data_IF_681385896888
#
_entry.id   IF_681385896888
#
_cell.length_a   1.000
_cell.length_b   1.000
_cell.length_c   1.000
_cell.angle_alpha   90.00
_cell.angle_beta   90.00
_cell.angle_gamma   90.00
#
_symmetry.space_group_name_H-M   'P 1'
#
loop_
_entity.id
_entity.type
_entity.pdbx_description
1 polymer ?
#
# COMPACT_ATOMS: atom_id res chain seq x y z
N UNK A 1 -5.78 4.46 -28.27
CA UNK A 1 -5.11 4.32 -26.83
C UNK A 1 -5.28 4.40 -25.84
N UNK A 2 -5.50 2.94 -25.08
CA UNK A 2 -6.28 2.44 -23.58
C UNK A 2 -5.24 3.64 -23.07
N UNK A 3 -6.05 3.96 -21.51
CA UNK A 3 -5.46 4.34 -20.40
C UNK A 3 -4.84 3.89 -19.69
N UNK A 4 -3.50 3.88 -19.17
CA UNK A 4 -2.87 2.45 -18.29
C UNK A 4 -3.40 2.43 -17.07
N UNK A 5 -3.25 1.06 -16.43
CA UNK A 5 -4.44 0.86 -15.37
C UNK A 5 -3.39 1.45 -14.13
N UNK A 6 -4.30 1.53 -12.75
CA UNK A 6 -3.37 1.89 -11.57
C UNK A 6 -2.26 1.31 -11.03
N UNK A 7 -2.53 -0.31 -11.71
CA UNK A 7 -0.93 -1.17 -11.32
C UNK A 7 0.21 -1.12 -12.29
N UNK A 8 -0.53 -0.68 -13.66
CA UNK A 8 0.62 -0.06 -14.54
C UNK A 8 1.11 0.74 -14.19
N UNK A 9 0.72 2.07 -13.71
CA UNK A 9 0.79 3.30 -13.04
C UNK A 9 2.01 3.01 -11.85
N UNK A 10 1.60 1.89 -10.56
CA UNK A 10 2.48 2.26 -9.76
C UNK A 10 3.75 0.89 -10.17
N UNK A 11 3.55 0.23 -10.52
CA UNK A 11 5.04 -0.45 -11.61
C UNK A 11 5.53 0.66 -12.17
N UNK A 12 5.55 1.14 -12.66
CA UNK A 12 6.27 2.44 -13.88
C UNK A 12 6.92 2.90 -12.47
N UNK A 13 5.97 3.97 -11.57
CA UNK A 13 6.74 4.41 -10.41
C UNK A 13 7.51 3.95 -9.60
N UNK A 14 7.65 2.73 -9.28
CA UNK A 14 8.55 1.91 -8.81
C UNK A 14 9.88 1.55 -8.77
N UNK A 15 9.60 1.51 -10.39
CA UNK A 15 10.99 1.39 -11.37
C UNK A 15 11.71 2.71 -11.48
N UNK A 16 10.93 3.78 -11.33
CA UNK A 16 11.31 5.02 -11.44
C UNK A 16 12.07 5.62 -10.40
N UNK A 17 11.90 4.79 -8.91
CA UNK A 17 12.66 5.29 -8.03
C UNK A 17 14.20 4.38 -7.93
N UNK A 18 14.60 3.97 -9.16
CA UNK A 18 16.08 3.11 -9.01
C UNK A 18 16.25 2.45 -8.24
N UNK A 19 15.55 2.18 -7.00
CA UNK A 19 16.07 1.65 -5.71
C UNK A 19 15.56 0.02 -6.19
N UNK A 20 16.78 -0.95 -5.77
CA UNK A 20 16.34 -2.46 -5.61
C UNK A 20 15.57 -2.68 -4.54
N UNK A 21 14.06 -2.87 -4.64
CA UNK A 21 13.48 -3.54 -3.66
C UNK A 21 13.55 -5.15 -3.70
N UNK A 22 14.56 -5.77 -3.99
CA UNK A 22 14.40 -7.14 -3.71
C UNK A 22 15.04 -7.15 -2.51
N UNK A 23 14.44 -8.23 -1.87
CA UNK A 23 14.54 -8.64 -0.73
C UNK A 23 14.35 -7.43 1.02
N UNK A 24 14.22 -6.32 0.06
CA UNK A 24 13.43 -5.70 0.88
C UNK A 24 12.04 -5.76 1.21
N UNK A 25 12.12 -4.79 2.76
CA UNK A 25 10.62 -4.63 3.32
C UNK A 25 10.28 -3.36 2.88
N UNK A 26 9.24 -3.29 2.17
CA UNK A 26 8.51 -1.67 2.19
C UNK A 26 7.40 -1.55 2.78
N UNK A 27 7.51 -0.22 3.57
CA UNK A 27 6.35 0.17 4.30
C UNK A 27 5.55 1.16 3.68
N UNK A 28 4.29 1.48 3.81
CA UNK A 28 3.33 1.87 3.53
C UNK A 28 1.98 2.48 4.30
N UNK A 29 1.96 4.03 4.11
CA UNK A 29 1.48 4.57 4.99
C UNK A 29 0.10 4.07 4.75
N UNK A 30 -1.03 4.16 5.33
CA UNK A 30 -2.41 3.74 5.34
C UNK A 30 -3.41 4.26 6.25
N UNK A 31 -4.02 5.90 5.47
CA UNK A 31 -4.81 6.59 6.41
C UNK A 31 -6.45 6.04 6.73
N UNK A 32 -6.63 4.80 5.74
CA UNK A 32 -7.60 4.19 5.97
C UNK A 32 -8.64 5.37 4.32
N UNK A 33 -8.45 5.86 4.10
CA UNK A 33 -8.47 6.24 2.58
C UNK A 33 -8.56 5.97 1.30
N UNK A 34 -9.30 6.51 0.63
CA UNK A 34 -9.44 5.59 -0.65
C UNK A 34 -8.16 5.84 -1.65
N UNK A 35 -7.60 6.50 -1.50
CA UNK A 35 -6.15 6.52 -2.11
C UNK A 35 -5.12 5.96 -1.30
N UNK A 36 -4.97 5.87 -0.22
CA UNK A 36 -4.30 4.38 0.16
C UNK A 36 -4.44 3.59 0.22
N UNK A 37 -5.56 3.10 0.22
CA UNK A 37 -6.47 1.79 -0.09
C UNK A 37 -5.60 1.51 -1.43
N UNK A 38 -6.23 1.55 -2.52
CA UNK A 38 -5.66 2.10 -3.40
C UNK A 38 -4.00 1.44 -4.22
N UNK A 39 -3.37 2.43 -3.27
CA UNK A 39 -2.20 2.53 -3.09
C UNK A 39 -1.47 0.82 -2.59
N UNK A 40 -1.88 1.01 -1.29
CA UNK A 40 -1.59 -0.85 -0.93
C UNK A 40 -2.33 -2.14 -1.49
N UNK A 41 -3.16 -1.89 -2.48
CA UNK A 41 -3.78 -3.01 -3.05
C UNK A 41 -2.68 -2.88 -4.33
N UNK A 42 -2.49 -1.79 -4.90
CA UNK A 42 -1.59 -1.87 -6.17
C UNK A 42 -0.32 -2.15 -5.69
N UNK A 43 0.22 -1.78 -4.75
CA UNK A 43 1.56 -2.53 -4.39
C UNK A 43 1.52 -4.09 -3.52
N UNK A 44 0.12 -4.54 -3.06
CA UNK A 44 0.30 -5.62 -2.74
C UNK A 44 0.41 -6.83 -4.08
N UNK A 45 -0.11 -6.47 -5.34
CA UNK A 45 -0.28 -6.87 -6.50
C UNK A 45 1.06 -6.69 -7.14
N UNK A 46 2.33 -5.86 -6.59
CA UNK A 46 3.72 -5.75 -7.44
C UNK A 46 4.25 -6.37 -6.15
N UNK A 47 4.28 -7.10 -5.12
CA UNK A 47 5.40 -7.51 -4.12
C UNK A 47 6.35 -9.02 -4.71
N UNK A 48 5.23 -9.71 -5.04
CA UNK A 48 5.99 -10.91 -5.73
C UNK A 48 7.10 -10.73 -6.93
N UNK A 49 5.85 -9.93 -8.09
CA UNK A 49 7.19 -9.79 -9.01
C UNK A 49 8.55 -8.59 -8.78
N UNK A 50 8.25 -7.58 -8.16
CA UNK A 50 9.72 -7.13 -7.31
C UNK A 50 10.29 -7.49 -6.42
N UNK A 51 9.84 -8.55 -6.00
CA UNK A 51 10.56 -9.51 -4.91
C UNK A 51 10.66 -8.78 -3.33
N UNK A 52 9.77 -7.84 -2.97
CA UNK A 52 9.68 -7.16 -1.51
C UNK A 52 8.84 -7.97 -1.03
N UNK A 53 9.12 -7.62 0.79
CA UNK A 53 7.95 -7.38 1.57
C UNK A 53 7.32 -6.33 1.56
N UNK A 54 5.73 -6.12 1.88
CA UNK A 54 4.87 -5.07 2.37
C UNK A 54 4.33 -4.91 3.58
N UNK A 55 4.78 -4.23 4.03
CA UNK A 55 4.20 -3.64 5.79
C UNK A 55 3.10 -2.59 5.14
N UNK A 56 1.92 -2.44 5.59
CA UNK A 56 1.14 -1.14 5.91
C UNK A 56 1.09 -0.79 7.56
N UNK A 57 1.31 0.67 7.52
CA UNK A 57 1.51 1.44 8.57
C UNK A 57 0.11 2.55 8.70
N UNK A 58 -0.56 2.04 9.33
CA UNK A 58 -1.53 3.42 10.33
C UNK A 58 -0.94 3.71 11.29
N UNK A 59 -1.40 5.30 11.51
CA UNK A 59 -0.74 6.09 12.38
C UNK A 59 -2.43 7.02 12.78
N UNK A 60 -2.71 6.67 14.72
CA UNK A 60 -4.18 7.33 14.97
C UNK A 60 -3.52 8.50 15.05
N UNK A 61 -3.71 10.13 14.64
CA UNK A 61 -2.95 11.04 14.97
C UNK A 61 -3.83 11.96 16.31
N UNK A 62 -5.27 11.53 16.33
CA UNK A 62 -5.95 11.90 17.85
C UNK A 62 -6.73 12.80 17.63
N UNK A 63 -6.89 13.36 16.30
CA UNK A 63 -7.51 14.52 15.81
C UNK A 63 -9.29 14.64 15.84
N UNK A 64 -9.64 13.57 14.95
CA UNK A 64 -11.03 12.64 14.79
C UNK A 64 -11.35 11.39 15.64
N UNK A 65 -12.18 11.20 16.13
CA UNK A 65 -13.04 10.27 16.12
C UNK A 65 -12.86 8.95 15.26
N UNK A 66 -13.56 9.43 14.48
CA UNK A 66 -13.15 8.64 13.08
C UNK A 66 -12.12 8.12 12.13
N UNK A 67 -10.75 8.92 12.84
CA UNK A 67 -9.73 8.15 12.52
C UNK A 67 -9.42 6.38 12.78
N UNK A 68 -9.87 6.29 14.51
CA UNK A 68 -9.73 4.65 14.85
C UNK A 68 -10.64 3.73 13.96
N UNK A 69 -11.73 4.02 13.46
CA UNK A 69 -12.56 3.39 12.17
C UNK A 69 -12.07 2.91 11.35
N UNK A 70 -11.72 4.03 10.58
CA UNK A 70 -11.00 4.39 9.06
C UNK A 70 -9.57 3.42 9.34
N UNK A 71 -8.84 3.05 10.42
CA UNK A 71 -7.49 2.61 10.34
C UNK A 71 -7.53 0.93 10.79
N UNK A 72 -8.75 0.84 11.24
CA UNK A 72 -9.52 -0.76 11.58
C UNK A 72 -10.19 -0.78 10.16
N UNK A 73 -10.53 -0.29 9.24
CA UNK A 73 -10.84 -0.32 7.80
C UNK A 73 -9.60 -0.78 7.21
N UNK A 74 -8.47 -0.18 7.03
CA UNK A 74 -7.17 -0.45 6.71
C UNK A 74 -6.43 -1.56 7.16
N UNK A 75 -6.53 -1.84 8.26
CA UNK A 75 -5.99 -3.31 8.99
C UNK A 75 -6.70 -4.10 8.18
N UNK A 76 -8.09 -4.38 8.19
CA UNK A 76 -8.70 -5.42 7.66
C UNK A 76 -8.65 -6.03 6.23
N UNK A 77 -8.26 -4.51 5.43
CA UNK A 77 -7.75 -4.69 4.16
C UNK A 77 -6.16 -5.32 4.16
N UNK A 78 -5.51 -4.85 4.46
CA UNK A 78 -4.37 -5.15 4.56
C UNK A 78 -3.52 -6.64 4.91
N UNK A 79 -4.49 -7.31 6.08
CA UNK A 79 -5.16 -9.13 6.36
C UNK A 79 -5.54 -9.35 5.21
N UNK A 80 -6.21 -8.89 4.26
CA UNK A 80 -7.15 -10.02 3.28
C UNK A 80 -6.15 -9.18 2.01
N UNK A 81 -5.34 -8.81 1.99
CA UNK A 81 -4.03 -9.36 1.17
C UNK A 81 -3.06 -9.68 1.61
N UNK A 82 -2.61 -10.28 3.03
CA UNK A 82 -1.77 -11.22 3.42
C UNK A 82 -0.50 -10.17 3.79
N UNK A 83 -1.01 -8.38 3.87
CA UNK A 83 -0.24 -7.53 4.16
C UNK A 83 0.35 -7.63 5.86
N UNK A 84 1.82 -7.11 6.41
CA UNK A 84 1.80 -7.37 7.91
C UNK A 84 1.14 -5.96 7.90
N UNK A 85 0.51 -5.59 9.00
CA UNK A 85 -0.01 -4.12 9.49
C UNK A 85 1.18 -3.52 10.81
#
# INVERSE_FOLDING_TARGET
MTRPTLTTRVRRALRDTQLSLRGASLAVACSGGPDSTAMLHALALQRARGGFELVAVGVDHGLREAAAEELAVAAKLAEGLGVTW
#
